data_IF_172804248179
#
_entry.id   IF_172804248179
#
_cell.length_a   1.000
_cell.length_b   1.000
_cell.length_c   1.000
_cell.angle_alpha   90.00
_cell.angle_beta   90.00
_cell.angle_gamma   90.00
#
_symmetry.space_group_name_H-M   'P 1'
#
loop_
_entity.id
_entity.type
_entity.pdbx_description
1 polymer ?
#
# COMPACT_ATOMS: atom_id res chain seq x y z
N UNK A 1 -2.25 31.63 2.00
CA UNK A 1 -2.28 30.86 0.56
C UNK A 1 -3.27 29.58 0.62
N UNK A 2 -4.56 29.40 1.38
CA UNK A 2 -4.61 28.12 1.48
C UNK A 2 -5.00 27.06 0.51
N UNK A 3 -3.90 26.10 0.29
CA UNK A 3 -4.53 25.09 -0.82
C UNK A 3 -5.43 24.56 -0.22
N UNK A 4 -6.49 23.83 -1.39
CA UNK A 4 -7.52 23.06 -1.07
C UNK A 4 -6.77 21.13 -0.32
N UNK A 5 -7.79 20.72 0.45
CA UNK A 5 -6.93 19.77 1.02
C UNK A 5 -6.65 18.51 0.04
N UNK A 6 -7.01 18.84 -1.69
CA UNK A 6 -6.93 18.19 -2.39
C UNK A 6 -5.44 18.10 -3.30
N UNK A 7 -4.64 19.15 -3.01
CA UNK A 7 -3.66 19.57 -3.53
C UNK A 7 -2.31 18.68 -3.14
N UNK A 8 -1.74 18.24 -4.35
CA UNK A 8 -0.78 17.78 -4.28
C UNK A 8 0.75 18.07 -3.38
N UNK A 9 0.60 19.33 -3.19
CA UNK A 9 1.28 19.95 -1.96
C UNK A 9 0.75 20.66 -0.54
N UNK A 10 -0.31 20.02 -0.68
CA UNK A 10 -1.20 19.66 0.83
C UNK A 10 -0.42 18.83 1.93
N UNK A 11 0.21 19.26 3.23
CA UNK A 11 0.70 18.58 3.98
C UNK A 11 -0.04 17.06 4.08
N UNK A 12 -1.35 16.73 3.84
CA UNK A 12 -2.33 15.66 4.38
C UNK A 12 -2.00 14.77 3.16
N UNK A 13 -1.28 14.78 2.23
CA UNK A 13 -0.78 13.42 1.36
C UNK A 13 0.46 13.06 1.93
N UNK A 14 1.06 13.27 3.10
CA UNK A 14 1.89 12.32 3.85
C UNK A 14 1.37 11.41 4.53
N UNK A 15 0.32 11.34 4.91
CA UNK A 15 -0.19 10.03 6.03
C UNK A 15 -0.93 9.59 5.02
N UNK A 16 -0.70 9.49 3.97
CA UNK A 16 -2.07 8.76 2.75
C UNK A 16 -1.39 7.63 2.48
N UNK A 17 -0.30 7.32 2.24
CA UNK A 17 0.58 6.60 1.85
C UNK A 17 0.32 5.33 2.82
N UNK A 18 0.66 5.55 4.21
CA UNK A 18 0.28 4.60 5.74
C UNK A 18 -1.01 4.45 5.84
N UNK A 19 -2.33 5.38 5.36
CA UNK A 19 -3.57 4.85 5.50
C UNK A 19 -4.01 3.98 4.56
N UNK A 20 -3.22 3.54 3.39
CA UNK A 20 -3.82 2.84 2.32
C UNK A 20 -2.71 1.32 2.70
N UNK A 21 -1.37 1.57 3.23
CA UNK A 21 -1.15 0.23 3.92
C UNK A 21 -1.93 -0.24 5.13
N UNK A 22 -2.25 0.54 5.91
CA UNK A 22 -2.90 -0.03 6.87
C UNK A 22 -4.58 -0.53 6.95
N UNK A 23 -5.21 0.34 5.72
CA UNK A 23 -6.11 -0.69 5.16
C UNK A 23 -6.04 -1.96 4.48
N UNK A 24 -5.16 -1.90 3.59
CA UNK A 24 -4.52 -3.19 3.53
C UNK A 24 -4.00 -4.32 3.83
N UNK A 25 -3.26 -4.00 5.54
CA UNK A 25 -2.85 -4.67 6.50
C UNK A 25 -4.53 -4.94 7.40
N UNK A 26 -4.96 -4.57 7.39
CA UNK A 26 -6.62 -4.56 7.97
C UNK A 26 -7.61 -5.93 7.28
N UNK A 27 -7.12 -5.32 5.93
CA UNK A 27 -7.98 -6.45 5.14
C UNK A 27 -7.14 -7.79 4.86
N UNK A 28 -6.17 -7.99 4.97
CA UNK A 28 -5.04 -9.32 4.89
C UNK A 28 -5.65 -9.80 6.05
N UNK A 29 -5.24 -9.63 7.09
CA UNK A 29 -5.59 -10.26 8.66
C UNK A 29 -6.67 -10.72 8.62
N UNK A 30 -7.51 -9.26 8.59
CA UNK A 30 -9.21 -9.23 9.00
C UNK A 30 -9.88 -10.18 8.36
N UNK A 31 -9.63 -10.45 7.03
CA UNK A 31 -10.47 -10.71 5.53
C UNK A 31 -9.54 -12.31 6.01
N UNK A 32 -8.38 -12.54 6.19
CA UNK A 32 -8.14 -14.12 6.18
C UNK A 32 -8.82 -14.60 7.62
N UNK A 33 -9.12 -13.96 8.49
CA UNK A 33 -9.48 -14.29 9.46
C UNK A 33 -11.21 -14.75 9.46
N UNK A 34 -11.76 -13.80 9.21
CA UNK A 34 -13.26 -14.27 8.74
C UNK A 34 -13.63 -15.23 7.76
N UNK A 35 -12.82 -15.02 6.50
CA UNK A 35 -12.97 -16.03 5.76
C UNK A 35 -12.43 -17.35 6.10
N UNK A 36 -11.36 -17.89 6.84
CA UNK A 36 -11.08 -19.02 7.48
C UNK A 36 -11.93 -19.67 8.26
N UNK A 37 -13.07 -18.73 9.37
CA UNK A 37 -14.32 -18.86 9.98
C UNK A 37 -15.01 -19.81 9.07
N UNK A 38 -15.67 -18.92 8.02
CA UNK A 38 -16.61 -19.01 7.49
C UNK A 38 -16.80 -19.78 6.40
N UNK A 39 -16.10 -19.78 5.41
CA UNK A 39 -15.61 -20.74 4.24
C UNK A 39 -13.96 -21.09 3.99
N UNK A 40 -13.66 -21.34 5.00
CA UNK A 40 -12.22 -22.08 5.06
C UNK A 40 -11.96 -22.93 3.43
N UNK A 41 -10.47 -22.60 2.95
CA UNK A 41 -10.48 -23.20 1.62
C UNK A 41 -10.21 -24.84 1.97
N UNK A 42 -9.84 -26.36 0.85
CA UNK A 42 -9.76 -27.21 1.28
C UNK A 42 -8.37 -27.24 1.24
N UNK A 43 -7.86 -28.03 2.60
CA UNK A 43 -6.32 -27.98 2.96
C UNK A 43 -5.58 -28.78 1.88
N UNK A 44 -6.09 -29.61 1.32
CA UNK A 44 -5.61 -30.34 0.14
C UNK A 44 -4.59 -29.29 -1.22
N UNK A 45 -5.73 -28.01 -0.95
CA UNK A 45 -4.98 -26.90 -1.78
C UNK A 45 -3.67 -26.56 -1.53
N UNK A 46 -3.49 -26.45 0.15
CA UNK A 46 -2.25 -26.06 0.80
C UNK A 46 -2.06 -24.32 0.20
N UNK A 47 -1.15 -24.00 -0.10
CA UNK A 47 -0.98 -22.49 -0.49
C UNK A 47 -1.20 -21.84 -1.62
N UNK A 48 -1.85 -22.93 -3.07
CA UNK A 48 -1.99 -22.23 -4.02
C UNK A 48 -4.11 -22.75 -3.76
N UNK A 49 -4.71 -21.88 -3.25
CA UNK A 49 -5.67 -21.99 -3.13
C UNK A 49 -6.56 -20.47 -3.37
N UNK A 50 -7.66 -20.21 -3.88
CA UNK A 50 -8.57 -19.32 -4.03
C UNK A 50 -8.02 -18.24 -3.34
N UNK A 51 -8.28 -18.21 -1.85
CA UNK A 51 -7.84 -16.92 -1.29
C UNK A 51 -6.41 -16.68 -0.94
N UNK A 52 -5.47 -17.01 -1.21
CA UNK A 52 -4.48 -17.22 -1.46
C UNK A 52 -3.97 -16.34 -2.77
N UNK A 53 -4.92 -16.44 -3.97
CA UNK A 53 -4.83 -16.14 -4.96
C UNK A 53 -5.45 -14.31 -4.85
N UNK A 54 -6.87 -14.21 -4.10
CA UNK A 54 -7.20 -12.56 -3.95
C UNK A 54 -6.50 -12.04 -3.08
N UNK A 55 -5.87 -12.76 -2.04
CA UNK A 55 -4.90 -11.72 -1.63
C UNK A 55 -3.43 -11.43 -1.79
N UNK A 56 -2.90 -12.41 -2.54
CA UNK A 56 -1.81 -12.26 -4.06
C UNK A 56 -2.25 -11.46 -4.55
N UNK A 57 -3.93 -10.74 -5.10
CA UNK A 57 -4.49 -9.90 -6.01
C UNK A 57 -4.36 -8.37 -4.95
N UNK A 58 -4.79 -8.69 -4.62
CA UNK A 58 -5.11 -7.30 -3.58
C UNK A 58 -3.60 -6.69 -3.40
N UNK A 59 -2.61 -7.20 -2.95
CA UNK A 59 -0.84 -7.19 -2.93
C UNK A 59 -0.78 -6.38 -3.82
N UNK A 60 -0.64 -7.64 -4.51
CA UNK A 60 -0.38 -6.60 -5.98
C UNK A 60 -0.89 -5.00 -6.61
N UNK A 61 -2.35 -5.08 -6.57
CA UNK A 61 -2.93 -3.89 -6.96
C UNK A 61 -2.31 -2.78 -5.81
N UNK A 62 -2.32 -2.84 -4.22
CA UNK A 62 -2.06 -2.22 -3.17
C UNK A 62 -0.29 -1.63 -3.60
N UNK A 63 0.68 -2.56 -3.85
CA UNK A 63 1.92 -2.35 -4.50
C UNK A 63 1.94 -1.28 -5.26
N UNK A 64 0.94 -2.06 -6.60
CA UNK A 64 0.89 -1.01 -7.72
C UNK A 64 1.02 0.60 -7.57
N UNK A 65 -0.34 0.56 -6.81
CA UNK A 65 -0.92 1.83 -6.17
C UNK A 65 0.25 2.45 -5.85
N UNK A 66 0.46 1.72 -4.31
CA UNK A 66 1.80 2.76 -3.53
C UNK A 66 3.40 3.18 -4.50
N UNK A 67 3.90 2.41 -5.15
CA UNK A 67 4.83 2.72 -6.34
C UNK A 67 4.29 3.56 -7.57
N UNK A 68 3.61 3.66 -7.68
CA UNK A 68 2.95 4.46 -8.87
C UNK A 68 2.72 6.22 -8.09
N UNK A 69 2.06 5.95 -6.78
CA UNK A 69 2.47 7.20 -6.22
C UNK A 69 3.03 7.81 -5.47
N UNK A 70 4.46 6.54 -4.85
CA UNK A 70 5.62 7.18 -5.12
C UNK A 70 6.53 7.81 -6.38
N UNK A 71 5.73 7.40 -7.28
CA UNK A 71 7.10 7.46 -8.59
C UNK A 71 6.51 9.15 -8.97
N UNK A 72 4.54 8.82 -8.73
CA UNK A 72 4.43 10.44 -9.19
C UNK A 72 4.83 11.51 -8.24
N UNK A 73 4.69 11.80 -6.98
CA UNK A 73 4.94 12.64 -6.42
C UNK A 73 7.15 12.92 -6.39
N UNK A 74 7.52 11.62 -6.69
CA UNK A 74 9.24 11.70 -7.02
C UNK A 74 9.09 12.72 -8.24
N UNK A 75 8.37 12.26 -9.09
CA UNK A 75 8.33 12.90 -10.48
C UNK A 75 8.28 14.80 -10.16
N UNK A 76 6.83 14.82 -9.57
CA UNK A 76 6.67 16.43 -9.45
C UNK A 76 7.66 17.36 -8.21
N UNK A 77 8.34 16.19 -7.76
CA UNK A 77 9.56 17.01 -7.21
C UNK A 77 10.87 17.26 -8.16
N UNK A 78 10.70 16.81 -9.31
CA UNK A 78 11.77 17.18 -10.20
C UNK A 78 11.83 18.44 -10.92
N UNK A 79 12.88 18.99 -11.90
CA UNK A 79 12.74 20.04 -12.42
C UNK A 79 11.83 19.22 -13.60
N UNK A 80 11.08 20.73 -14.39
CA UNK A 80 11.23 22.07 -14.70
C UNK A 80 9.84 22.48 -13.17
N UNK A 81 9.53 21.38 -12.33
CA UNK A 81 8.40 22.84 -11.65
C UNK A 81 9.13 23.63 -10.73
N UNK A 82 9.05 24.46 -10.58
CA UNK A 82 9.36 25.95 -9.83
C UNK A 82 9.15 25.44 -8.20
N UNK A 83 9.54 24.77 -7.78
CA UNK A 83 8.44 24.50 -5.76
C UNK A 83 9.15 25.52 -5.16
N UNK A 84 8.55 25.56 -4.13
CA UNK A 84 8.90 26.58 -2.92
C UNK A 84 9.89 25.35 -1.92
N UNK A 85 10.51 25.71 -1.54
CA UNK A 85 11.47 24.56 -0.37
C UNK A 85 10.50 24.00 0.17
N UNK A 86 9.34 24.11 1.15
CA UNK A 86 8.23 23.88 1.67
C UNK A 86 7.39 22.54 0.93
N UNK A 87 6.87 23.05 -0.19
CA UNK A 87 6.26 22.12 -1.37
C UNK A 87 7.54 21.30 -1.72
N UNK A 88 8.52 21.21 -2.38
CA UNK A 88 9.90 20.36 -2.53
C UNK A 88 10.24 19.32 -1.24
N UNK A 89 9.97 19.94 0.12
CA UNK A 89 10.23 18.82 1.44
C UNK A 89 8.47 18.12 1.10
N UNK A 90 7.73 18.49 1.25
CA UNK A 90 6.31 17.65 1.19
C UNK A 90 6.27 16.80 0.15
N UNK A 91 6.75 17.03 -0.81
CA UNK A 91 6.64 16.27 -2.13
C UNK A 91 7.44 14.93 -2.08
N UNK A 92 8.85 15.27 -1.51
CA UNK A 92 9.88 14.08 -1.25
C UNK A 92 9.52 13.31 -0.02
N UNK A 93 8.88 13.88 1.40
CA UNK A 93 8.67 13.02 2.37
C UNK A 93 7.47 12.04 1.92
N UNK A 94 6.41 12.95 1.11
CA UNK A 94 5.48 11.88 0.66
C UNK A 94 6.07 10.84 -0.11
N UNK A 95 6.63 11.36 -1.11
CA UNK A 95 6.95 10.03 -2.15
C UNK A 95 7.96 9.04 -1.21
N UNK A 96 8.63 9.68 -0.18
CA UNK A 96 9.54 8.36 0.79
C UNK A 96 8.48 7.45 1.20
N UNK A 97 7.59 7.88 2.22
CA UNK A 97 6.61 7.49 3.14
C UNK A 97 5.60 6.40 1.71
N UNK A 98 5.35 7.01 0.65
CA UNK A 98 4.46 5.81 -0.02
C UNK A 98 5.68 4.54 -1.15
N UNK A 99 6.58 5.15 -0.40
CA UNK A 99 7.77 4.15 -0.90
C UNK A 99 8.14 2.65 0.09
N UNK A 100 7.98 3.55 1.42
CA UNK A 100 8.40 2.70 2.48
C UNK A 100 6.82 1.82 3.09
N UNK A 101 5.46 2.64 2.56
CA UNK A 101 4.75 1.61 2.80
C UNK A 101 4.45 0.20 1.71
N UNK A 102 5.01 0.69 0.29
CA UNK A 102 5.36 -0.33 -0.67
C UNK A 102 6.11 -1.52 0.15
N UNK A 103 7.58 -1.05 0.43
CA UNK A 103 8.47 -1.66 1.02
C UNK A 103 7.71 -2.40 2.04
N UNK A 104 7.17 -2.02 3.06
CA UNK A 104 6.24 -2.53 4.44
C UNK A 104 5.37 -3.76 3.30
N UNK A 105 4.43 -3.37 2.65
CA UNK A 105 3.15 -4.43 2.40
C UNK A 105 4.16 -5.49 1.42
N UNK A 106 5.32 -5.63 0.97
CA UNK A 106 6.38 -6.53 0.37
C UNK A 106 6.86 -7.13 1.43
N UNK A 107 7.31 -7.28 2.92
CA UNK A 107 7.90 -7.42 3.62
C UNK A 107 6.68 -8.18 4.56
N UNK A 108 5.37 -7.56 4.74
CA UNK A 108 4.58 -8.90 5.05
C UNK A 108 4.07 -9.29 4.05
N UNK A 109 3.29 -8.76 2.84
CA UNK A 109 2.59 -10.13 1.85
C UNK A 109 3.37 -11.25 1.69
N UNK A 110 4.64 -11.13 1.47
CA UNK A 110 5.55 -12.25 0.78
C UNK A 110 5.52 -13.80 1.77
N UNK A 111 5.92 -13.31 3.37
CA UNK A 111 5.66 -14.66 3.89
C UNK A 111 4.65 -14.98 4.09
N UNK A 112 3.54 -13.79 4.18
CA UNK A 112 1.85 -14.11 4.36
C UNK A 112 1.42 -15.25 3.02
N UNK A 113 1.85 -14.84 2.26
CA UNK A 113 1.47 -15.75 0.87
C UNK A 113 2.52 -17.35 0.62
N UNK A 114 3.27 -17.19 1.91
CA UNK A 114 3.90 -18.76 1.58
C UNK A 114 3.49 -19.89 2.79
N UNK A 115 2.56 -19.20 3.42
CA UNK A 115 2.23 -19.73 4.45
C UNK A 115 0.57 -20.62 3.92
N UNK A 116 -0.21 -21.74 4.50
CA UNK A 116 -1.72 -21.81 4.47
C UNK A 116 -1.81 -21.35 5.20
N UNK A 117 -3.00 -20.48 4.68
CA UNK A 117 -3.79 -19.35 4.94
C UNK A 117 -4.99 -19.84 6.48
N UNK A 118 -5.30 -20.85 6.58
CA UNK A 118 -5.84 -20.87 7.49
C UNK A 118 -5.22 -22.62 8.05
N UNK A 119 -4.51 -22.43 9.14
CA UNK A 119 -4.54 -22.90 9.89
C UNK A 119 -5.44 -23.36 11.19
#
# INVERSE_FOLDING_TARGET
MGYARTSPFHPVQIPIGLIIWSLWFVAMYGGQAVICKHSAPDPAQGVWNWLNGSLGVLTLLTLALLFWLARYFWRLSRPPHELNERQLFVTKLTAGIHFIAALATLFVGIPLLQIPPCL
#
